data_IF_848695254339
#
_entry.id   IF_848695254339
#
_cell.length_a   1.000
_cell.length_b   1.000
_cell.length_c   1.000
_cell.angle_alpha   90.00
_cell.angle_beta   90.00
_cell.angle_gamma   90.00
#
_symmetry.space_group_name_H-M   'P 1'
#
loop_
_entity.id
_entity.type
_entity.pdbx_description
1 polymer ?
#
# COMPACT_ATOMS: atom_id res chain seq x y z
N UNK A 1 -16.64 11.11 -10.60
CA UNK A 1 -17.50 10.15 -9.96
C UNK A 1 -17.13 9.25 -11.48
N UNK A 2 -16.51 8.21 -11.51
CA UNK A 2 -16.12 7.37 -12.25
C UNK A 2 -17.31 6.22 -12.28
N UNK A 3 -17.79 5.33 -13.31
CA UNK A 3 -18.67 4.74 -13.53
C UNK A 3 -18.38 3.37 -13.46
N UNK A 4 -18.34 2.43 -12.22
CA UNK A 4 -17.81 1.02 -12.54
C UNK A 4 -17.48 0.70 -13.75
N UNK A 5 -17.94 1.12 -14.90
CA UNK A 5 -17.98 0.45 -16.26
C UNK A 5 -16.96 1.15 -17.03
N UNK A 6 -16.59 2.31 -17.00
CA UNK A 6 -15.28 3.29 -17.13
C UNK A 6 -14.32 2.83 -16.30
N UNK A 7 -14.64 2.58 -15.14
CA UNK A 7 -12.91 2.19 -13.86
C UNK A 7 -12.55 1.14 -15.08
N UNK A 8 -13.37 -0.23 -15.14
CA UNK A 8 -12.76 -1.80 -15.39
C UNK A 8 -12.62 -1.27 -17.15
N UNK A 9 -13.12 -0.43 -17.56
CA UNK A 9 -12.30 0.01 -19.42
C UNK A 9 -10.62 0.18 -18.59
N UNK A 10 -10.53 1.23 -17.79
CA UNK A 10 -9.29 1.97 -17.73
C UNK A 10 -8.01 0.84 -17.44
N UNK A 11 -8.64 -0.32 -16.84
CA UNK A 11 -8.05 -1.60 -16.83
C UNK A 11 -7.10 -2.30 -17.74
N UNK A 12 -7.64 -2.12 -18.68
CA UNK A 12 -6.94 -2.99 -20.22
C UNK A 12 -5.94 -1.70 -21.06
N UNK A 13 -5.63 -0.87 -20.29
CA UNK A 13 -4.37 -0.02 -20.87
C UNK A 13 -3.34 0.19 -20.00
N UNK A 14 -3.18 -1.03 -19.08
CA UNK A 14 -2.02 -0.65 -18.22
C UNK A 14 -1.55 -2.31 -17.93
N UNK A 15 -0.47 -2.16 -18.15
CA UNK A 15 0.67 -3.41 -18.43
C UNK A 15 1.26 -3.91 -17.00
N UNK A 16 1.29 -3.21 -15.84
CA UNK A 16 2.08 -2.97 -14.73
C UNK A 16 0.87 -2.35 -13.64
N UNK A 17 1.47 -3.46 -12.72
CA UNK A 17 1.23 -2.33 -11.11
C UNK A 17 2.18 -2.01 -10.32
N UNK A 18 1.96 -1.10 -9.71
CA UNK A 18 2.90 -0.39 -8.70
C UNK A 18 2.55 -0.39 -7.49
N UNK A 19 3.59 -0.99 -6.42
CA UNK A 19 3.08 -0.70 -4.50
C UNK A 19 4.44 0.16 -4.16
N UNK A 20 4.79 0.93 -3.30
CA UNK A 20 5.54 1.59 -3.26
C UNK A 20 6.36 2.15 -4.86
N UNK A 21 7.70 1.81 -4.25
CA UNK A 21 9.04 1.69 -5.41
C UNK A 21 8.66 0.79 -6.32
N UNK A 22 8.39 -0.59 -6.43
CA UNK A 22 8.46 -1.65 -6.86
C UNK A 22 7.15 -1.53 -7.54
N UNK A 23 7.80 -1.77 -8.96
CA UNK A 23 7.01 -2.35 -10.46
C UNK A 23 6.64 -3.68 -11.18
N UNK A 24 5.28 -3.87 -11.24
CA UNK A 24 5.74 -5.42 -11.86
C UNK A 24 5.11 -5.55 -12.96
N UNK A 25 5.56 -5.97 -14.08
CA UNK A 25 4.90 -5.88 -15.31
C UNK A 25 3.81 -6.94 -15.15
N UNK A 26 2.40 -7.05 -15.75
CA UNK A 26 1.11 -8.36 -15.25
C UNK A 26 0.57 -7.64 -16.64
N UNK A 27 -0.24 -8.91 -16.92
CA UNK A 27 -1.49 -9.14 -17.71
C UNK A 27 -2.44 -8.28 -16.65
N UNK A 28 -3.62 -8.04 -17.05
CA UNK A 28 -4.38 -7.91 -16.90
C UNK A 28 -5.96 -8.17 -17.25
N UNK A 29 -6.29 -8.95 -16.69
CA UNK A 29 -7.58 -9.60 -17.00
C UNK A 29 -9.06 -8.81 -16.05
N UNK A 30 -10.21 -8.46 -16.61
CA UNK A 30 -11.22 -8.38 -15.90
C UNK A 30 -12.18 -9.57 -16.13
N UNK A 31 -13.08 -9.65 -15.01
CA UNK A 31 -14.54 -10.79 -15.05
C UNK A 31 -15.58 -9.27 -14.19
N UNK A 32 -16.95 -9.76 -14.85
CA UNK A 32 -17.88 -9.03 -14.56
C UNK A 32 -18.01 -8.79 -13.05
N UNK A 33 -17.67 -7.54 -12.20
CA UNK A 33 -18.12 -7.90 -10.78
C UNK A 33 -19.74 -7.79 -10.49
N UNK A 34 -20.47 -8.18 -9.34
CA UNK A 34 -21.54 -7.89 -8.78
C UNK A 34 -21.42 -7.13 -7.80
N UNK A 35 -22.25 -5.88 -7.64
CA UNK A 35 -22.75 -4.91 -6.62
C UNK A 35 -21.71 -4.46 -6.14
N UNK A 36 -20.35 -4.19 -6.28
CA UNK A 36 -19.48 -3.51 -5.66
C UNK A 36 -19.39 -2.01 -6.07
N UNK A 37 -19.45 -1.05 -5.30
CA UNK A 37 -19.51 0.63 -5.61
C UNK A 37 -17.90 0.61 -6.32
N UNK A 38 -16.70 0.57 -5.36
CA UNK A 38 -15.68 0.70 -5.33
C UNK A 38 -15.52 1.87 -4.71
N UNK A 39 -16.29 2.84 -3.97
CA UNK A 39 -16.09 3.36 -2.43
C UNK A 39 -15.63 2.37 -1.14
N UNK A 40 -14.64 3.77 -0.14
CA UNK A 40 -14.41 3.31 1.34
C UNK A 40 -14.92 2.16 1.62
N UNK A 41 -16.19 2.20 1.56
CA UNK A 41 -17.59 1.08 2.02
C UNK A 41 -18.29 -0.01 1.41
N UNK A 42 -17.81 -0.07 -0.01
CA UNK A 42 -17.96 -0.76 -0.28
C UNK A 42 -16.88 -0.96 -1.53
N UNK A 43 -16.30 -1.68 -1.33
CA UNK A 43 -14.42 -1.25 -2.15
C UNK A 43 -14.66 -2.57 -2.70
N UNK A 44 -14.03 -2.43 -4.28
CA UNK A 44 -14.43 -3.50 -5.35
C UNK A 44 -12.93 -4.57 -5.29
N UNK A 45 -13.64 -5.61 -5.03
CA UNK A 45 -12.24 -6.67 -4.75
C UNK A 45 -11.85 -7.62 -6.02
N UNK A 46 -10.47 -7.02 -6.02
CA UNK A 46 -9.71 -7.80 -7.02
C UNK A 46 -9.21 -8.96 -6.96
N UNK A 47 -9.23 -9.74 -7.82
CA UNK A 47 -8.53 -10.96 -7.56
C UNK A 47 -7.12 -10.95 -8.10
N UNK A 48 -5.96 -11.13 -7.53
CA UNK A 48 -4.26 -11.35 -7.70
C UNK A 48 -3.92 -11.85 -7.78
N UNK A 49 -2.89 -12.25 -8.67
CA UNK A 49 -2.10 -13.88 -8.42
C UNK A 49 -0.75 -14.30 -7.09
N UNK A 50 -0.67 -14.86 -6.61
CA UNK A 50 -0.44 -14.93 -5.74
C UNK A 50 1.02 -14.34 -5.79
N UNK A 51 1.87 -14.68 -6.92
CA UNK A 51 3.08 -14.08 -7.94
C UNK A 51 3.33 -12.41 -7.73
N UNK A 52 2.16 -12.18 -7.86
CA UNK A 52 1.98 -10.43 -7.94
C UNK A 52 1.62 -10.15 -6.83
N UNK A 53 0.91 -10.50 -5.40
CA UNK A 53 1.45 -10.48 -4.40
C UNK A 53 2.19 -10.64 -3.54
N UNK A 54 2.58 -11.28 -3.77
CA UNK A 54 4.58 -11.76 -3.31
C UNK A 54 5.53 -10.66 -4.09
N UNK A 55 5.14 -10.02 -4.96
CA UNK A 55 6.55 -9.69 -5.46
C UNK A 55 6.12 -8.02 -5.45
N UNK A 56 4.90 -7.83 -5.07
CA UNK A 56 4.53 -6.67 -4.86
C UNK A 56 4.26 -6.17 -2.99
N UNK A 57 4.60 -7.32 -2.24
CA UNK A 57 4.22 -7.49 -0.64
C UNK A 57 3.31 -6.69 -0.59
N UNK A 58 1.66 -7.00 -0.86
CA UNK A 58 0.74 -6.62 -0.65
C UNK A 58 0.38 -7.44 0.16
N UNK A 59 -0.65 -7.03 1.08
CA UNK A 59 -1.39 -7.38 1.87
C UNK A 59 -3.17 -8.39 2.06
N UNK A 60 -3.14 -9.22 2.15
CA UNK A 60 -4.56 -9.84 1.56
C UNK A 60 -5.68 -9.20 3.19
N UNK A 61 -6.85 -8.99 2.06
CA UNK A 61 -8.07 -7.89 3.08
C UNK A 61 -7.45 -6.49 3.48
N UNK A 62 -6.47 -6.26 3.03
CA UNK A 62 -6.37 -5.05 2.85
C UNK A 62 -6.87 -4.13 1.58
N UNK A 63 -7.99 -2.76 2.15
CA UNK A 63 -8.45 -1.48 1.39
C UNK A 63 -7.37 -1.12 0.87
N UNK A 64 -7.15 -1.06 -0.08
CA UNK A 64 -6.12 -0.08 -1.13
C UNK A 64 -6.78 1.14 -2.16
N UNK A 65 -6.48 2.03 -1.99
CA UNK A 65 -6.64 3.04 -3.03
C UNK A 65 -5.87 2.45 -4.42
N UNK A 66 -6.47 2.66 -5.42
CA UNK A 66 -6.37 2.64 -6.72
C UNK A 66 -5.98 3.79 -7.81
N UNK A 67 -4.67 4.21 -8.06
CA UNK A 67 -4.52 5.06 -8.99
C UNK A 67 -4.61 4.86 -10.24
N UNK A 68 -4.81 5.32 -11.51
CA UNK A 68 -4.47 5.25 -12.58
C UNK A 68 -3.06 5.82 -13.03
N UNK A 69 -1.85 5.68 -13.31
CA UNK A 69 -0.83 6.74 -13.74
C UNK A 69 0.02 5.86 -14.78
N UNK A 70 -0.13 6.62 -15.85
CA UNK A 70 0.63 6.13 -17.36
C UNK A 70 0.20 4.83 -17.79
N UNK A 71 1.04 4.17 -17.98
CA UNK A 71 0.74 2.69 -17.82
C UNK A 71 0.87 1.47 -17.30
N UNK A 72 0.61 2.33 -15.70
CA UNK A 72 1.18 1.55 -14.44
C UNK A 72 -0.37 1.90 -13.48
N UNK A 73 -0.88 0.52 -12.82
CA UNK A 73 -1.99 0.98 -11.97
C UNK A 73 -1.24 1.10 -10.41
N UNK A 74 -1.55 1.79 -9.77
CA UNK A 74 -0.86 2.02 -8.43
C UNK A 74 -1.59 2.07 -7.19
N UNK A 75 -1.77 1.25 -6.10
CA UNK A 75 -1.83 0.15 -5.34
C UNK A 75 -1.68 1.12 -3.95
N UNK A 76 -2.41 1.84 -3.20
CA UNK A 76 -1.44 2.48 -2.03
C UNK A 76 -2.76 3.12 -0.90
N UNK A 77 -2.16 4.61 -0.25
CA UNK A 77 -0.87 4.22 0.06
C UNK A 77 0.22 3.69 0.04
N UNK A 78 1.15 3.52 -0.18
CA UNK A 78 2.15 3.28 0.81
C UNK A 78 3.36 4.21 1.64
N UNK A 79 2.71 4.30 3.10
CA UNK A 79 3.50 5.67 3.82
C UNK A 79 4.28 5.28 4.68
N UNK A 80 5.79 5.86 4.39
CA UNK A 80 7.26 5.78 5.44
C UNK A 80 7.50 6.82 6.54
N UNK A 81 7.25 6.29 7.55
CA UNK A 81 8.30 7.63 8.58
C UNK A 81 9.46 6.25 8.88
N UNK A 82 10.60 7.21 8.96
CA UNK A 82 12.48 6.94 9.78
C UNK A 82 11.53 7.34 10.86
N UNK A 83 12.54 6.25 11.71
CA UNK A 83 12.75 6.78 13.26
C UNK A 83 13.88 6.34 13.74
N UNK A 84 14.55 6.80 14.83
CA UNK A 84 15.47 6.15 15.59
C UNK A 84 15.24 4.76 16.00
N UNK A 85 14.15 4.92 16.58
CA UNK A 85 14.10 2.91 17.60
C UNK A 85 13.08 2.64 17.03
N UNK A 86 12.99 1.10 16.64
CA UNK A 86 12.08 0.17 16.03
C UNK A 86 10.67 0.10 17.34
N UNK A 87 10.90 1.53 18.37
CA UNK A 87 9.49 0.91 19.15
C UNK A 87 8.31 1.30 18.38
N UNK A 88 7.14 0.28 18.65
CA UNK A 88 6.10 1.11 18.09
C UNK A 88 5.79 2.49 18.18
N UNK A 89 5.41 3.17 16.79
CA UNK A 89 4.74 4.50 17.08
C UNK A 89 3.24 4.36 18.08
N UNK A 90 3.24 5.01 18.75
CA UNK A 90 1.75 5.00 19.32
C UNK A 90 0.61 5.54 18.30
N UNK A 91 0.00 4.46 18.74
CA UNK A 91 -1.64 4.45 17.79
C UNK A 91 -2.24 5.95 17.50
N UNK A 92 -2.04 6.91 17.93
CA UNK A 92 -2.59 8.20 17.75
C UNK A 92 -1.52 8.62 16.47
N UNK A 93 -0.54 7.75 15.98
CA UNK A 93 -0.34 8.42 14.61
C UNK A 93 -0.88 8.00 13.69
N UNK A 94 -1.27 6.96 13.82
CA UNK A 94 -2.27 6.16 12.35
C UNK A 94 -3.59 5.90 12.71
N UNK A 95 -4.17 6.70 13.47
CA UNK A 95 -5.36 6.49 14.32
C UNK A 95 -6.54 6.88 12.87
N UNK A 96 -5.88 7.80 12.10
CA UNK A 96 -7.35 8.12 10.75
C UNK A 96 -6.84 7.26 9.54
N UNK A 97 -5.86 6.16 9.58
CA UNK A 97 -5.31 5.67 8.73
C UNK A 97 -6.52 4.71 8.34
N UNK A 98 -7.39 4.08 8.83
CA UNK A 98 -8.12 3.27 8.11
C UNK A 98 -8.96 4.20 6.89
N UNK A 99 -9.43 5.40 7.39
CA UNK A 99 -10.37 5.88 6.08
C UNK A 99 -8.54 6.71 5.20
N UNK A 100 -7.63 6.56 5.35
CA UNK A 100 -6.93 6.77 4.06
C UNK A 100 -6.65 5.38 3.14
N UNK A 101 -7.08 4.29 3.76
CA UNK A 101 -6.61 3.11 3.34
C UNK A 101 -4.94 2.30 2.75
N UNK A 102 -4.61 1.32 2.53
CA UNK A 102 -3.18 1.30 2.33
C UNK A 102 -2.82 0.72 3.71
N UNK A 103 -1.27 0.56 3.51
CA UNK A 103 -0.62 -0.09 4.53
C UNK A 103 0.51 1.86 4.81
N UNK A 104 0.58 1.77 6.60
CA UNK A 104 1.70 2.51 6.96
C UNK A 104 3.10 1.78 7.34
N UNK A 105 4.22 2.09 7.34
CA UNK A 105 4.98 1.53 7.79
C UNK A 105 6.04 2.56 8.63
N UNK A 106 6.69 2.33 9.83
CA UNK A 106 7.91 2.84 10.72
C UNK A 106 9.08 2.25 10.56
N UNK A 107 10.36 2.26 10.21
CA UNK A 107 11.51 1.78 10.01
C UNK A 107 12.61 2.62 10.34
N UNK A 108 14.55 2.14 10.55
CA UNK A 108 15.20 3.17 10.55
C UNK A 108 15.35 2.76 9.14
N UNK A 109 16.44 4.09 9.31
CA UNK A 109 16.89 4.06 7.72
C UNK A 109 17.84 3.12 7.36
N UNK A 110 18.93 2.31 8.61
CA UNK A 110 19.40 1.30 8.31
C UNK A 110 18.77 -0.04 7.60
N UNK A 111 17.68 -0.18 7.46
CA UNK A 111 16.86 -1.09 6.96
C UNK A 111 16.52 -1.47 5.94
N UNK A 112 16.90 -0.06 5.30
CA UNK A 112 16.70 0.40 3.59
C UNK A 112 17.20 -0.81 3.33
N UNK A 113 16.83 -1.73 2.18
CA UNK A 113 17.50 -2.65 0.96
C UNK A 113 17.42 -1.27 -0.38
N UNK A 114 18.51 -0.65 -0.53
CA UNK A 114 18.21 0.05 -2.12
C UNK A 114 18.70 -0.83 -3.08
N UNK A 115 18.49 -2.30 -3.06
CA UNK A 115 19.03 -2.97 -4.37
C UNK A 115 17.85 -3.39 -4.21
N UNK A 116 17.03 -4.28 -3.66
CA UNK A 116 16.15 -4.85 -3.57
C UNK A 116 14.63 -3.74 -3.86
N UNK A 117 15.14 -2.26 -3.39
CA UNK A 117 14.09 -1.52 -3.13
C UNK A 117 12.93 -1.62 -2.00
N UNK A 118 13.22 -2.63 -1.05
CA UNK A 118 12.58 -2.58 0.23
C UNK A 118 12.79 -2.60 1.45
N UNK A 119 12.04 -2.38 2.66
CA UNK A 119 12.66 -1.72 3.82
C UNK A 119 11.62 -2.76 4.96
N UNK A 120 12.46 -3.17 5.66
CA UNK A 120 12.19 -4.08 7.14
C UNK A 120 11.56 -3.03 8.16
N UNK A 121 10.15 -2.73 8.31
CA UNK A 121 9.87 -1.63 9.55
C UNK A 121 8.74 -2.70 10.10
N UNK A 122 7.90 -1.66 10.85
CA UNK A 122 6.52 -2.30 12.12
C UNK A 122 5.70 -1.82 10.73
N UNK A 123 4.80 -2.24 10.50
CA UNK A 123 3.42 -1.94 9.32
C UNK A 123 2.28 -1.89 9.89
N UNK A 124 1.24 -0.98 9.77
CA UNK A 124 0.35 -1.06 10.21
C UNK A 124 -0.77 -1.27 9.46
N UNK A 125 -1.62 -1.70 8.76
CA UNK A 125 -3.05 -1.95 8.20
C UNK A 125 -4.32 -1.66 8.28
N UNK A 126 -4.14 -0.69 9.20
CA UNK A 126 -5.89 -0.09 9.03
C UNK A 126 -6.55 -0.66 9.47
N UNK A 127 -6.70 -2.38 9.52
CA UNK A 127 -7.75 -3.28 9.83
C UNK A 127 -7.37 -3.83 11.39
N UNK A 128 -6.25 -3.77 11.60
CA UNK A 128 -5.63 -4.60 12.73
C UNK A 128 -5.29 -3.12 13.59
N UNK A 129 -5.42 -3.93 15.07
CA UNK A 129 -5.26 -2.53 15.89
C UNK A 129 -3.35 -2.85 16.68
N UNK A 130 -2.91 -3.91 15.80
CA UNK A 130 -1.43 -4.23 15.99
C UNK A 130 -0.47 -3.48 14.87
N UNK A 131 0.66 -3.60 15.11
CA UNK A 131 1.79 -3.19 14.14
C UNK A 131 3.05 -4.64 14.09
N UNK A 132 2.93 -5.13 13.15
CA UNK A 132 3.39 -6.33 12.03
C UNK A 132 4.67 -6.26 12.21
N UNK A 133 5.57 -7.27 12.54
CA UNK A 133 6.64 -6.63 11.73
C UNK A 133 6.93 -7.17 10.43
N UNK A 134 7.25 -6.44 9.49
CA UNK A 134 7.25 -7.12 7.82
C UNK A 134 8.31 -6.49 6.83
N UNK A 135 8.72 -7.12 6.17
CA UNK A 135 9.22 -6.12 4.83
C UNK A 135 8.56 -5.98 3.86
N UNK A 136 8.62 -4.82 3.61
CA UNK A 136 7.66 -3.85 2.70
C UNK A 136 8.27 -2.93 1.49
N UNK A 137 7.45 -2.77 0.32
CA UNK A 137 8.44 -2.00 -0.72
C UNK A 137 8.80 -0.53 -0.21
N UNK A 138 9.92 -0.04 -0.04
CA UNK A 138 10.41 1.51 -0.26
C UNK A 138 8.63 2.64 -0.34
N UNK A 139 8.75 2.89 0.74
CA UNK A 139 7.34 3.81 0.52
C UNK A 139 7.60 5.53 -0.92
N UNK A 140 6.64 5.29 -1.17
CA UNK A 140 6.63 6.51 -2.36
C UNK A 140 6.92 8.51 -1.40
N UNK A 141 5.81 7.90 -0.33
CA UNK A 141 6.08 9.22 0.62
C UNK A 141 6.96 8.48 1.98
N UNK A 142 8.12 8.93 2.31
CA UNK A 142 8.50 8.98 3.68
C UNK A 142 8.75 10.47 4.37
N UNK A 143 8.11 10.19 5.42
CA UNK A 143 7.94 11.33 6.74
C UNK A 143 9.10 11.09 7.23
N UNK A 144 10.04 12.08 7.60
CA UNK A 144 11.11 12.19 8.47
C UNK A 144 10.33 12.74 9.98
N UNK A 145 10.40 11.38 10.62
CA UNK A 145 9.99 10.94 12.36
C UNK A 145 11.48 11.97 13.46
N UNK A 146 11.73 13.41 13.36
CA UNK A 146 11.83 13.53 14.47
C UNK A 146 11.64 13.07 15.89
N UNK A 147 12.81 12.33 16.33
CA UNK A 147 12.89 12.11 18.05
C UNK A 147 12.74 13.50 18.75
N UNK A 148 11.49 13.77 18.48
CA UNK A 148 11.40 14.61 19.90
C UNK A 148 11.69 13.57 21.51
N UNK A 149 13.37 14.37 21.81
CA UNK A 149 13.61 14.42 23.19
C UNK A 149 12.79 15.29 23.80
N UNK A 150 11.54 14.68 24.63
CA UNK A 150 10.99 15.20 25.96
C UNK A 150 12.26 15.40 26.83
N UNK A 151 12.83 16.34 27.24
CA UNK A 151 13.47 16.61 28.25
C UNK A 151 12.25 16.83 29.50
#
# INVERSE_FOLDING_TARGET
MLYLKEFVEKFYTHTSIQHGLLHVPCEITTKKGSGESGEIDSPLTLSVSKKIMEKLYLFQGVKYQVIFQGSSIKIGPLTGMTVSSDKPTGMNRVRNYHRTGGIFTVFKKSNIDWESKTVKGRVYTGNETEWKLATVPLPDVIYQGQSFRMN
#
